data_IF_423921937369
#
_entry.id   IF_423921937369
#
_cell.length_a   1.000
_cell.length_b   1.000
_cell.length_c   1.000
_cell.angle_alpha   90.00
_cell.angle_beta   90.00
_cell.angle_gamma   90.00
#
_symmetry.space_group_name_H-M   'P 1'
#
loop_
_entity.id
_entity.type
_entity.pdbx_description
1 polymer ?
#
# COMPACT_ATOMS: atom_id res chain seq x y z
N UNK A 1 -14.42 -13.08 8.88
CA UNK A 1 -13.43 -12.43 9.09
C UNK A 1 -13.17 -11.89 8.09
N UNK A 2 -12.99 -10.92 8.45
CA UNK A 2 -12.62 -9.14 7.23
C UNK A 2 -11.48 -9.30 6.64
N UNK A 3 -10.74 -8.13 6.12
CA UNK A 3 -10.02 -8.25 5.14
C UNK A 3 -8.48 -7.67 5.60
N UNK A 4 -8.79 -7.39 6.71
CA UNK A 4 -7.08 -7.24 8.04
C UNK A 4 -7.16 -8.28 8.48
N UNK A 5 -7.72 -9.72 8.32
CA UNK A 5 -7.16 -10.78 9.19
C UNK A 5 -8.23 -10.88 10.57
N UNK A 6 -8.79 -9.75 11.07
CA UNK A 6 -9.80 -9.59 12.13
C UNK A 6 -10.92 -10.36 12.34
N UNK A 7 -11.79 -10.15 13.08
CA UNK A 7 -13.33 -10.64 13.43
C UNK A 7 -13.80 -9.14 13.16
N UNK A 8 -14.66 -8.76 12.65
CA UNK A 8 -15.48 -7.55 12.64
C UNK A 8 -16.46 -8.05 14.07
N UNK A 9 -17.54 -7.01 14.61
CA UNK A 9 -17.88 -6.45 15.67
C UNK A 9 -19.75 -7.52 14.77
N UNK A 10 -20.11 -8.27 16.08
CA UNK A 10 -21.55 -8.64 15.79
C UNK A 10 -22.38 -7.26 15.30
N UNK A 11 -23.49 -7.60 14.61
CA UNK A 11 -24.11 -6.27 14.77
C UNK A 11 -26.12 -6.59 14.60
N UNK A 12 -26.37 -6.70 15.63
CA UNK A 12 -28.04 -6.60 15.30
C UNK A 12 -28.64 -6.29 14.48
N UNK A 13 -28.56 -5.41 13.92
CA UNK A 13 -28.87 -4.40 12.89
C UNK A 13 -28.45 -4.53 11.89
N UNK A 14 -28.35 -5.86 11.22
CA UNK A 14 -27.89 -6.70 9.93
C UNK A 14 -29.17 -6.52 9.18
N UNK A 15 -29.30 -6.07 7.70
CA UNK A 15 -30.20 -6.59 6.93
C UNK A 15 -30.79 -7.59 6.74
N UNK A 16 -31.99 -7.95 6.83
CA UNK A 16 -32.77 -9.32 6.42
C UNK A 16 -33.01 -9.39 5.05
N UNK A 17 -32.10 -10.38 4.33
CA UNK A 17 -32.63 -10.92 3.11
C UNK A 17 -33.84 -12.08 3.03
N UNK A 18 -34.81 -11.77 2.59
CA UNK A 18 -35.63 -13.22 2.00
C UNK A 18 -35.57 -13.52 1.04
N UNK A 19 -34.71 -14.64 0.86
CA UNK A 19 -34.50 -15.72 -0.26
C UNK A 19 -36.19 -16.00 -1.03
N UNK A 20 -36.25 -15.55 -2.40
CA UNK A 20 -37.67 -15.91 -2.50
C UNK A 20 -37.29 -17.22 -3.57
N UNK A 21 -36.51 -17.20 -4.25
CA UNK A 21 -36.28 -18.69 -5.59
C UNK A 21 -34.74 -18.88 -5.19
N UNK A 22 -34.23 -20.20 -5.48
CA UNK A 22 -32.92 -20.42 -5.90
C UNK A 22 -33.05 -21.41 -7.06
N UNK A 23 -31.87 -20.53 -7.76
CA UNK A 23 -32.05 -21.42 -9.33
C UNK A 23 -30.41 -21.51 -9.79
N UNK A 24 -29.84 -23.16 -10.18
CA UNK A 24 -28.86 -23.41 -10.45
C UNK A 24 -28.89 -24.54 -11.41
N UNK A 25 -27.55 -24.71 -12.41
CA UNK A 25 -27.23 -25.72 -13.04
C UNK A 25 -27.53 -27.17 -12.56
N UNK A 26 -28.04 -28.27 -13.45
CA UNK A 26 -28.21 -29.48 -12.70
C UNK A 26 -26.86 -29.84 -12.05
N UNK A 27 -25.73 -29.90 -12.61
CA UNK A 27 -24.64 -29.31 -11.85
C UNK A 27 -23.79 -28.92 -10.98
N UNK A 28 -24.39 -27.76 -10.57
CA UNK A 28 -23.72 -26.43 -9.94
C UNK A 28 -22.23 -25.94 -9.68
N UNK A 29 -21.84 -25.21 -10.02
CA UNK A 29 -20.32 -25.04 -9.50
C UNK A 29 -20.49 -23.55 -8.80
N UNK A 30 -20.30 -23.04 -7.86
CA UNK A 30 -20.37 -22.15 -7.18
C UNK A 30 -18.80 -21.48 -7.01
N UNK A 31 -18.79 -20.36 -7.17
CA UNK A 31 -16.99 -19.42 -6.84
C UNK A 31 -17.55 -18.86 -5.91
N UNK A 32 -16.53 -18.68 -4.88
CA UNK A 32 -16.59 -18.32 -3.14
C UNK A 32 -15.41 -17.56 -3.27
N UNK A 33 -15.39 -16.51 -2.32
CA UNK A 33 -14.27 -15.21 -1.97
C UNK A 33 -13.99 -15.60 -0.46
N UNK A 34 -12.90 -16.56 -0.17
CA UNK A 34 -12.29 -16.43 1.13
C UNK A 34 -11.51 -15.47 1.83
N UNK A 35 -12.26 -14.57 2.45
CA UNK A 35 -10.96 -13.51 3.01
C UNK A 35 -10.96 -13.67 4.52
N UNK A 36 -9.45 -12.87 5.01
CA UNK A 36 -8.54 -12.57 4.27
C UNK A 36 -7.89 -13.83 3.24
N UNK A 37 -8.04 -13.80 2.05
CA UNK A 37 -7.34 -14.01 1.02
C UNK A 37 -6.90 -13.37 -0.06
N UNK A 38 -5.29 -13.78 -1.26
CA UNK A 38 -5.17 -12.84 -2.20
C UNK A 38 -6.16 -12.44 -3.03
N UNK A 39 -7.31 -12.79 -3.71
CA UNK A 39 -8.32 -13.04 -4.11
C UNK A 39 -9.18 -11.85 -3.70
N UNK A 40 -9.17 -11.66 -2.69
CA UNK A 40 -10.62 -10.86 -1.82
C UNK A 40 -9.40 -9.32 -1.71
N UNK A 41 -7.91 -9.34 -1.21
CA UNK A 41 -6.99 -7.75 -1.29
C UNK A 41 -7.27 -7.77 -2.62
N UNK A 42 -7.14 -8.29 -3.76
CA UNK A 42 -6.53 -7.78 -5.12
C UNK A 42 -7.93 -7.37 -5.45
N UNK A 43 -9.02 -7.61 -5.08
CA UNK A 43 -10.18 -7.00 -5.64
C UNK A 43 -10.67 -5.55 -4.98
N UNK A 44 -9.98 -5.29 -4.02
CA UNK A 44 -9.70 -4.01 -3.85
C UNK A 44 -8.73 -3.11 -3.83
N UNK A 45 -7.28 -3.94 -3.79
CA UNK A 45 -5.85 -3.27 -4.68
C UNK A 45 -6.06 -2.52 -5.53
N UNK A 46 -6.40 -3.62 -6.61
CA UNK A 46 -5.95 -3.13 -8.19
C UNK A 46 -6.65 -1.92 -8.74
N UNK A 47 -8.07 -1.63 -8.13
CA UNK A 47 -8.79 -0.44 -8.25
C UNK A 47 -8.20 0.81 -7.56
N UNK A 48 -7.94 0.72 -6.60
CA UNK A 48 -7.11 1.34 -5.52
C UNK A 48 -5.48 2.24 -6.13
N UNK A 49 -5.14 1.18 -6.44
CA UNK A 49 -3.96 1.42 -7.58
C UNK A 49 -4.03 2.21 -8.46
N UNK A 50 -5.03 1.93 -9.49
CA UNK A 50 -5.56 2.66 -10.57
C UNK A 50 -5.91 3.95 -10.25
N UNK A 51 -6.68 4.33 -8.88
CA UNK A 51 -7.16 5.60 -8.84
C UNK A 51 -5.73 6.40 -8.22
N UNK A 52 -4.63 5.87 -7.41
CA UNK A 52 -3.82 6.55 -7.25
C UNK A 52 -2.82 6.61 -8.29
N UNK A 53 -2.66 5.73 -8.86
CA UNK A 53 -1.69 6.54 -10.27
C UNK A 53 -2.96 7.20 -11.00
N UNK A 54 -3.73 7.16 -11.10
CA UNK A 54 -4.22 8.54 -12.44
C UNK A 54 -4.13 9.79 -11.54
N UNK A 55 -4.74 9.85 -10.11
CA UNK A 55 -4.52 11.06 -9.60
C UNK A 55 -3.10 11.96 -9.69
N UNK A 56 -1.95 10.94 -9.05
CA UNK A 56 -0.86 11.33 -9.04
C UNK A 56 -0.09 11.65 -10.81
N UNK A 57 -0.82 11.03 -11.62
CA UNK A 57 -0.09 10.88 -12.64
C UNK A 57 -0.86 12.18 -13.41
N UNK A 58 -1.82 12.66 -13.14
CA UNK A 58 -1.97 14.03 -13.71
C UNK A 58 -1.75 15.04 -12.95
N UNK A 59 -1.40 15.10 -11.86
CA UNK A 59 -0.31 15.73 -10.92
C UNK A 59 0.98 16.42 -11.20
N UNK A 60 1.84 15.20 -11.58
CA UNK A 60 2.97 14.99 -12.25
C UNK A 60 3.54 13.80 -13.18
N UNK A 61 2.88 14.21 -14.20
CA UNK A 61 3.29 12.89 -15.20
C UNK A 61 4.70 12.40 -15.46
N UNK A 62 4.75 11.38 -15.67
CA UNK A 62 5.70 10.78 -15.73
C UNK A 62 6.90 10.04 -14.43
N UNK A 63 6.28 10.92 -13.29
CA UNK A 63 7.08 10.38 -12.09
C UNK A 63 6.54 9.32 -11.08
N UNK A 64 5.66 8.90 -11.80
CA UNK A 64 4.92 8.06 -10.86
C UNK A 64 5.23 6.52 -11.47
N UNK A 65 6.09 6.02 -11.76
CA UNK A 65 6.13 4.44 -12.29
C UNK A 65 5.01 3.43 -11.88
N UNK A 66 5.11 2.70 -10.47
CA UNK A 66 3.69 1.71 -10.21
C UNK A 66 3.63 2.18 -9.04
N UNK A 67 2.74 1.59 -8.68
CA UNK A 67 1.52 1.73 -7.93
C UNK A 67 1.12 0.37 -6.71
N UNK A 68 1.51 -0.07 -6.06
CA UNK A 68 1.24 -1.41 -5.31
C UNK A 68 0.63 -1.18 -4.18
N UNK A 69 -0.76 -1.65 -4.04
CA UNK A 69 -1.49 -1.44 -2.66
C UNK A 69 -1.91 -3.43 -1.94
N UNK A 70 -0.09 -3.19 -1.26
CA UNK A 70 0.41 -4.54 -0.96
C UNK A 70 -0.69 -5.30 0.21
N UNK A 71 -0.37 -6.66 0.28
CA UNK A 71 -1.10 -7.73 0.65
C UNK A 71 -1.38 -7.72 2.03
N UNK A 72 -0.10 -7.03 2.87
CA UNK A 72 0.04 -6.69 4.09
C UNK A 72 -0.78 -5.68 4.64
N UNK A 73 -1.12 -4.90 3.63
CA UNK A 73 -2.22 -3.99 4.41
C UNK A 73 -3.79 -4.13 3.61
N UNK A 74 -3.76 -5.39 3.26
CA UNK A 74 -5.32 -6.02 3.19
C UNK A 74 -5.63 -5.63 1.88
N UNK A 75 -4.79 -4.50 0.64
CA UNK A 75 -4.91 -4.22 -0.65
C UNK A 75 -5.56 -2.73 -0.21
N UNK A 76 -5.67 -2.23 1.28
CA UNK A 76 -6.53 -1.17 1.48
C UNK A 76 -5.62 -0.02 2.55
N UNK A 77 -4.88 -0.73 3.29
CA UNK A 77 -4.35 0.22 4.56
C UNK A 77 -2.58 0.88 3.42
N UNK A 78 -2.37 0.00 2.71
CA UNK A 78 -1.11 0.59 2.59
C UNK A 78 -0.75 0.66 1.14
N UNK A 79 -0.14 1.28 0.64
CA UNK A 79 0.52 1.43 -0.87
C UNK A 79 2.01 2.18 -0.49
N UNK A 80 2.35 1.55 -1.59
CA UNK A 80 4.11 1.35 -2.18
C UNK A 80 3.45 2.14 -3.57
N UNK A 81 4.47 3.50 -3.21
CA UNK A 81 4.52 4.45 -4.55
C UNK A 81 6.28 4.58 -4.87
N UNK A 82 6.71 3.71 -6.22
CA UNK A 82 7.39 3.42 -7.06
C UNK A 82 7.50 5.00 -7.77
N UNK A 83 8.58 6.01 -7.08
CA UNK A 83 8.78 7.33 -7.82
C UNK A 83 9.82 7.47 -8.42
N UNK A 84 10.11 8.15 -9.24
CA UNK A 84 11.26 8.63 -10.29
C UNK A 84 11.34 10.51 -10.40
N UNK A 85 12.73 10.59 -9.68
CA UNK A 85 12.85 12.31 -9.39
C UNK A 85 13.71 11.90 -10.88
N UNK A 86 13.44 12.91 -11.90
CA UNK A 86 14.02 12.94 -12.84
C UNK A 86 14.96 14.16 -13.00
N UNK A 87 14.62 15.56 -12.27
CA UNK A 87 15.63 16.18 -11.87
C UNK A 87 15.88 17.12 -10.19
N UNK A 88 16.75 17.94 -10.15
CA UNK A 88 16.56 18.46 -8.54
C UNK A 88 15.46 18.86 -8.37
N UNK A 89 14.59 19.47 -8.94
CA UNK A 89 13.39 19.84 -8.74
C UNK A 89 12.01 19.10 -8.46
N UNK A 90 12.39 17.94 -8.86
CA UNK A 90 11.46 17.01 -8.14
C UNK A 90 11.74 16.44 -6.54
N UNK A 91 12.70 16.90 -5.90
CA UNK A 91 13.05 16.63 -4.85
C UNK A 91 11.66 16.91 -3.56
N UNK A 92 10.93 16.45 -3.19
CA UNK A 92 10.01 16.44 -2.29
C UNK A 92 8.61 16.50 -2.97
N UNK A 93 8.72 16.29 -4.13
CA UNK A 93 7.78 15.94 -4.76
C UNK A 93 7.19 14.20 -4.83
N UNK A 94 8.24 13.48 -4.37
CA UNK A 94 7.32 12.14 -3.55
C UNK A 94 6.54 12.25 -2.57
N UNK A 95 6.82 13.31 -1.78
CA UNK A 95 6.23 13.11 -0.69
C UNK A 95 4.02 14.20 -1.29
N UNK A 96 4.47 14.58 -1.64
CA UNK A 96 3.01 15.25 -2.47
C UNK A 96 2.37 13.83 -2.95
N UNK A 97 2.46 13.28 -3.57
CA UNK A 97 2.44 11.95 -4.68
C UNK A 97 1.89 10.71 -3.37
N UNK A 98 2.51 10.92 -2.12
CA UNK A 98 1.71 10.26 -1.34
C UNK A 98 0.81 10.97 -0.42
N UNK A 99 0.48 12.66 0.00
CA UNK A 99 -0.62 13.20 -0.14
C UNK A 99 -1.70 13.10 -0.67
N UNK A 100 -1.77 13.09 -2.45
CA UNK A 100 -2.64 13.08 -3.72
C UNK A 100 -2.86 11.22 -3.05
N UNK A 101 -1.85 10.32 -2.49
CA UNK A 101 -2.61 8.95 -2.58
C UNK A 101 -3.49 8.96 -1.61
N UNK A 102 -3.48 9.69 -0.59
CA UNK A 102 -4.35 9.65 0.61
C UNK A 102 -5.30 10.04 -0.10
N UNK A 103 -5.31 11.52 -0.75
CA UNK A 103 -6.53 11.75 -1.53
C UNK A 103 -7.43 11.06 -2.21
N UNK A 104 -7.09 10.09 -2.92
CA UNK A 104 -7.43 9.44 -4.18
C UNK A 104 -8.29 8.24 -3.25
N UNK A 105 -7.42 7.52 -2.19
CA UNK A 105 -8.31 6.59 -1.19
C UNK A 105 -7.95 6.99 0.19
N UNK A 106 -9.35 7.26 0.53
CA UNK A 106 -9.16 7.92 1.96
C UNK A 106 -9.24 6.76 3.18
N UNK A 107 -9.40 5.70 2.58
CA UNK A 107 -8.91 4.10 3.50
C UNK A 107 -7.43 4.09 4.08
N UNK A 108 -6.51 4.39 3.04
CA UNK A 108 -4.97 4.23 3.20
C UNK A 108 -4.62 5.09 4.46
N UNK A 109 -3.76 4.10 4.87
CA UNK A 109 -3.07 4.11 6.42
C UNK A 109 -1.45 4.34 6.29
N UNK A 110 -1.24 4.22 5.34
CA UNK A 110 0.78 4.12 5.23
C UNK A 110 0.79 4.16 3.71
N UNK A 111 1.53 4.99 3.54
CA UNK A 111 2.32 4.96 1.82
C UNK A 111 3.68 4.85 2.18
N UNK A 112 4.47 3.62 1.31
CA UNK A 112 6.13 3.80 1.35
C UNK A 112 5.88 4.67 -0.20
N UNK A 113 7.28 5.38 0.14
CA UNK A 113 7.76 6.19 -1.39
C UNK A 113 9.13 5.25 -1.67
N UNK A 114 9.09 4.65 -2.65
CA UNK A 114 10.55 4.31 -2.84
C UNK A 114 10.91 4.54 -4.73
N UNK A 115 12.62 4.44 -5.13
CA UNK A 115 13.31 4.67 -5.92
C UNK A 115 12.81 3.59 -7.21
N UNK A 116 12.79 4.28 -8.22
CA UNK A 116 12.88 3.41 -9.59
C UNK A 116 14.22 1.99 -9.74
N UNK A 117 14.58 1.96 -8.44
CA UNK A 117 15.83 0.35 -8.79
C UNK A 117 14.92 -0.44 -7.67
N UNK A 118 13.87 -0.11 -6.70
CA UNK A 118 13.77 -0.83 -5.62
C UNK A 118 12.33 -1.09 -6.49
N UNK A 119 11.83 -2.74 -6.36
CA UNK A 119 11.18 -3.40 -7.04
C UNK A 119 9.84 -3.51 -5.51
N UNK A 120 8.31 -2.18 -6.09
CA UNK A 120 7.67 -1.81 -4.92
C UNK A 120 6.68 -3.16 -5.18
N UNK A 121 6.51 -4.34 -5.93
CA UNK A 121 5.59 -5.53 -5.93
C UNK A 121 6.71 -6.57 -4.88
N UNK A 122 7.86 -6.36 -4.47
CA UNK A 122 8.67 -7.28 -3.32
C UNK A 122 9.02 -6.50 -2.34
N UNK A 123 7.85 -6.76 -0.81
CA UNK A 123 8.05 -6.06 0.29
C UNK A 123 8.88 -6.34 0.59
N UNK A 124 10.14 -7.23 0.67
CA UNK A 124 11.52 -7.80 0.98
C UNK A 124 12.75 -6.64 0.62
N UNK A 125 12.07 -6.29 -0.78
CA UNK A 125 13.29 -5.13 -1.81
C UNK A 125 12.38 -3.73 -0.95
N UNK A 126 11.00 -3.61 -0.87
CA UNK A 126 10.62 -2.47 -0.05
C UNK A 126 11.24 -2.27 1.86
N UNK A 127 11.22 -2.97 2.25
CA UNK A 127 11.62 -3.12 3.36
C UNK A 127 13.37 -3.32 3.61
N UNK A 128 14.03 -3.39 2.86
CA UNK A 128 15.35 -3.33 2.12
C UNK A 128 15.58 -1.67 2.23
N UNK A 129 15.00 -1.32 1.14
CA UNK A 129 14.95 0.40 0.97
C UNK A 129 14.69 1.13 2.21
N UNK A 130 13.60 1.39 3.43
CA UNK A 130 13.67 1.17 4.30
C UNK A 130 14.72 1.28 5.26
N UNK A 131 15.19 0.13 5.19
CA UNK A 131 16.46 -0.46 6.35
C UNK A 131 17.80 0.66 5.80
N UNK A 132 18.03 1.00 4.46
CA UNK A 132 19.25 1.81 4.02
C UNK A 132 19.36 2.81 3.45
N UNK A 133 17.71 3.44 3.60
CA UNK A 133 17.58 4.45 2.80
C UNK A 133 17.04 5.63 3.87
N UNK A 134 16.43 5.13 4.57
CA UNK A 134 15.71 6.18 5.93
C UNK A 134 16.20 6.17 7.17
N UNK A 135 15.69 7.46 7.42
CA UNK A 135 15.92 7.74 8.76
C UNK A 135 14.40 8.34 9.72
N UNK A 136 14.15 7.88 10.94
CA UNK A 136 13.30 8.02 11.32
C UNK A 136 12.89 8.95 11.83
N UNK A 137 13.96 10.24 12.27
CA UNK A 137 13.31 11.63 12.64
C UNK A 137 13.04 12.67 11.15
N UNK A 138 13.95 12.27 10.20
CA UNK A 138 13.61 13.20 8.78
C UNK A 138 12.77 12.42 7.64
N UNK A 139 12.50 11.46 8.00
CA UNK A 139 11.67 10.48 6.57
C UNK A 139 10.56 10.11 7.13
N UNK A 140 10.14 10.27 8.08
CA UNK A 140 8.70 10.01 8.48
C UNK A 140 7.85 11.19 8.33
N UNK A 141 6.90 11.05 8.19
CA UNK A 141 5.40 12.18 7.87
C UNK A 141 4.10 11.92 8.58
N UNK A 142 4.03 12.22 9.43
CA UNK A 142 2.14 11.96 10.43
C UNK A 142 1.69 12.83 9.93
N UNK A 143 0.37 12.32 9.76
CA UNK A 143 -0.84 13.32 9.47
C UNK A 143 -1.57 12.57 10.53
N UNK A 144 -2.03 13.51 11.77
CA UNK A 144 -2.53 13.10 12.42
C UNK A 144 -4.53 13.21 12.63
N UNK A 145 -5.26 12.52 13.05
CA UNK A 145 -6.78 12.98 13.06
C UNK A 145 -7.22 12.98 11.27
N UNK A 146 -7.13 11.86 10.57
CA UNK A 146 -7.74 11.92 9.39
C UNK A 146 -8.23 10.55 9.19
N UNK A 147 -9.31 10.81 8.58
CA UNK A 147 -10.59 9.24 8.11
C UNK A 147 -9.27 7.94 7.62
N UNK A 148 -9.50 7.60 7.85
CA UNK A 148 -9.33 5.94 7.85
C UNK A 148 -10.22 4.74 7.73
N UNK A 149 -9.83 3.37 7.45
CA UNK A 149 -10.73 2.35 7.53
C UNK A 149 -11.27 2.17 9.05
N UNK A 150 -12.63 1.85 8.93
CA UNK A 150 -13.14 1.53 10.51
C UNK A 150 -13.44 0.41 11.43
N UNK A 151 -12.55 -0.35 9.76
CA UNK A 151 -12.47 -2.41 10.41
C UNK A 151 -11.13 -2.66 10.98
N UNK A 152 -10.21 -1.08 10.76
CA UNK A 152 -8.86 -0.93 11.55
C UNK A 152 -9.22 -1.06 13.12
N UNK A 153 -7.94 -2.31 13.59
CA UNK A 153 -8.76 -2.44 14.78
C UNK A 153 -7.76 -1.60 16.33
N UNK A 154 -6.76 -1.28 15.23
CA UNK A 154 -5.84 0.02 15.83
C UNK A 154 -6.54 1.62 16.17
N UNK A 155 -7.62 1.51 15.61
CA UNK A 155 -8.34 2.72 15.39
C UNK A 155 -9.57 2.57 16.72
N UNK A 156 -9.74 1.74 17.02
CA UNK A 156 -10.53 1.35 18.74
C UNK A 156 -10.45 2.46 19.76
N UNK A 157 -11.22 3.41 19.99
CA UNK A 157 -10.83 3.89 21.35
C UNK A 157 -10.46 3.44 22.43
N UNK A 158 -10.81 2.24 22.80
CA UNK A 158 -10.51 1.27 23.78
C UNK A 158 -8.96 0.85 23.71
N UNK A 159 -8.10 0.78 22.24
CA UNK A 159 -6.78 0.51 22.19
C UNK A 159 -5.77 1.67 22.35
N UNK A 160 -6.15 2.64 22.41
CA UNK A 160 -5.19 3.91 22.74
C UNK A 160 -6.14 5.17 22.93
N UNK A 161 -6.01 5.27 23.92
CA UNK A 161 -5.92 6.86 24.50
C UNK A 161 -6.06 8.46 23.70
N UNK A 162 -5.23 8.28 22.31
CA UNK A 162 -4.80 9.02 21.25
C UNK A 162 -6.04 9.17 20.38
N UNK A 163 -7.34 8.25 20.47
CA UNK A 163 -7.70 7.59 19.47
C UNK A 163 -9.18 8.20 20.42
N UNK A 164 -9.37 9.34 19.04
CA UNK A 164 -11.51 10.09 19.81
C UNK A 164 -12.48 9.23 19.00
N UNK A 165 -12.42 8.65 17.79
CA UNK A 165 -13.62 7.86 17.18
C UNK A 165 -13.29 7.04 16.55
N UNK A 166 -13.99 6.06 15.77
CA UNK A 166 -13.50 4.91 15.14
C UNK A 166 -13.74 5.89 13.35
N UNK A 167 -12.67 5.06 13.11
CA UNK A 167 -12.43 5.62 11.55
C UNK A 167 -11.52 6.69 11.41
N UNK A 168 -10.82 7.27 12.89
CA UNK A 168 -10.05 8.66 12.67
C UNK A 168 -8.74 7.94 12.93
N UNK A 169 -7.71 8.15 12.27
CA UNK A 169 -6.37 7.56 12.39
C UNK A 169 -4.98 8.70 12.56
N UNK A 170 -4.01 8.29 12.58
CA UNK A 170 -3.24 8.98 12.08
C UNK A 170 -2.63 7.67 10.91
N UNK A 171 -2.33 8.75 9.80
CA UNK A 171 -1.29 8.28 8.62
C UNK A 171 -0.04 8.76 8.50
N UNK A 172 0.75 7.73 8.24
CA UNK A 172 2.22 7.86 8.00
C UNK A 172 2.58 7.87 6.49
N UNK A 173 3.62 8.65 6.17
CA UNK A 173 4.43 8.41 5.15
C UNK A 173 5.28 8.18 5.25
N UNK A 174 6.08 7.09 4.67
CA UNK A 174 7.77 6.53 4.60
C UNK A 174 8.38 6.78 3.56
N UNK A 175 9.21 7.69 3.57
CA UNK A 175 10.03 8.10 2.61
C UNK A 175 10.83 7.39 2.24
N UNK A 176 11.22 6.62 1.59
CA UNK A 176 12.60 5.74 1.30
C UNK A 176 12.97 6.12 0.29
N UNK A 177 13.20 6.98 0.03
CA UNK A 177 13.84 7.50 -1.87
C UNK A 177 14.95 7.99 -1.07
N UNK A 178 16.16 7.99 -2.29
CA UNK A 178 17.68 9.03 -2.14
C UNK A 178 17.67 10.21 -2.44
N UNK A 179 17.93 11.07 -1.92
CA UNK A 179 17.97 12.71 -2.09
C UNK A 179 18.79 12.33 -3.52
N UNK A 180 18.23 13.52 -4.29
CA UNK A 180 18.06 13.96 -6.10
C UNK A 180 20.07 13.58 -6.44
N UNK A 181 20.80 14.35 -5.50
CA UNK A 181 21.75 14.68 -5.83
C UNK A 181 22.87 13.75 -5.15
N UNK A 182 22.19 12.91 -4.08
CA UNK A 182 23.35 11.37 -3.68
C UNK A 182 22.78 10.03 -4.60
N UNK A 183 22.02 9.98 -5.30
CA UNK A 183 22.09 8.81 -6.55
C UNK A 183 23.31 7.83 -6.59
N UNK A 184 23.82 8.78 -6.97
CA UNK A 184 25.15 7.70 -6.89
C UNK A 184 25.69 7.13 -5.96
N UNK A 185 25.72 7.38 -4.66
CA UNK A 185 26.39 6.95 -3.33
C UNK A 185 25.25 5.70 -2.93
N UNK A 186 24.65 5.89 -3.57
CA UNK A 186 23.38 4.76 -3.81
C UNK A 186 23.19 3.93 -4.65
N UNK A 187 24.19 3.50 -5.57
CA UNK A 187 24.12 2.27 -6.34
C UNK A 187 24.22 1.04 -6.04
N UNK A 188 22.82 0.42 -6.20
CA UNK A 188 23.02 -1.46 -5.56
C UNK A 188 24.30 -2.15 -6.18
N UNK A 189 24.74 -3.10 -5.26
CA UNK A 189 25.78 -3.61 -5.36
C UNK A 189 25.42 -4.53 -7.30
N UNK A 190 26.19 -4.96 -7.81
CA UNK A 190 25.40 -5.68 -9.21
C UNK A 190 26.65 -7.16 -8.98
N UNK A 191 26.22 -8.13 -8.85
CA UNK A 191 27.13 -9.54 -9.08
C UNK A 191 27.09 -9.90 -10.62
N UNK A 192 28.45 -9.77 -11.14
CA UNK A 192 28.08 -10.79 -12.50
C UNK A 192 27.64 -11.62 -12.54
N UNK A 193 26.78 -12.41 -13.49
CA UNK A 193 26.57 -13.47 -13.58
C UNK A 193 27.32 -14.44 -14.36
N UNK A 194 27.02 -15.42 -13.51
CA UNK A 194 28.09 -16.47 -13.70
C UNK A 194 27.89 -17.57 -14.51
N UNK A 195 27.98 -18.26 -15.39
CA UNK A 195 27.64 -19.58 -16.42
C UNK A 195 28.24 -20.01 -15.45
N UNK A 196 27.09 -21.28 -14.72
CA UNK A 196 28.00 -22.56 -13.85
C UNK A 196 28.93 -23.91 -14.74
N UNK A 197 28.43 -23.66 -16.15
CA UNK A 197 28.70 -24.39 -17.24
C UNK A 197 29.89 -24.22 -17.53
N UNK A 198 30.53 -22.81 -17.53
CA UNK A 198 31.86 -22.67 -17.70
C UNK A 198 32.66 -23.26 -16.84
N UNK A 199 32.23 -23.03 -15.83
CA UNK A 199 33.44 -23.82 -14.49
C UNK A 199 34.03 -25.05 -13.92
N UNK A 200 32.36 -25.76 -14.18
CA UNK A 200 32.34 -26.96 -13.94
C UNK A 200 32.73 -27.92 -15.49
N UNK A 201 33.95 -28.78 -15.31
CA UNK A 201 34.16 -28.99 -16.35
C UNK A 201 34.55 -30.65 -15.92
#
# INVERSE_FOLDING_TARGET
PEFPGYTGPASDQCWMIKVTAVTHRKNPIMQTCIGPSEEHVSMAGIPTEASIYGMVEKAMPGRLQNVYCASPGGGKYMAVLQFKKLTASDEGRQRQAALLAFSAFSELKHVFLVDEDVDCFDMNDVLWAMNTRFQGDADIITIPGVRCHPLDPSNDPSCSGSIRDHGIACKTIFDCTVPYDQKDRFKRAQFMDVDPEHWVK
#
